data_IF_190026032820
#
_entry.id   IF_190026032820
#
_cell.length_a   1.000
_cell.length_b   1.000
_cell.length_c   1.000
_cell.angle_alpha   90.00
_cell.angle_beta   90.00
_cell.angle_gamma   90.00
#
_symmetry.space_group_name_H-M   'P 1'
#
loop_
_entity.id
_entity.type
_entity.pdbx_description
1 polymer ?
#
# COMPACT_ATOMS: atom_id res chain seq x y z
N UNK A 1 -6.78 12.95 -3.03
CA UNK A 1 -5.78 11.89 -2.40
C UNK A 1 -5.91 10.69 -3.76
N UNK A 2 -4.65 10.14 -4.12
CA UNK A 2 -4.80 8.81 -4.99
C UNK A 2 -3.76 7.76 -4.36
N UNK A 3 -4.08 6.49 -4.70
CA UNK A 3 -3.07 5.27 -4.24
C UNK A 3 -1.81 5.33 -5.50
N UNK A 4 -0.41 5.52 -4.88
CA UNK A 4 0.81 4.88 -5.58
C UNK A 4 0.33 3.90 -6.80
N UNK A 5 1.19 3.75 -7.68
CA UNK A 5 1.02 2.27 -8.01
C UNK A 5 1.77 1.14 -7.35
N UNK A 6 2.70 1.62 -7.11
CA UNK A 6 2.77 0.53 -6.08
C UNK A 6 2.48 0.17 -4.97
N UNK A 7 1.65 0.48 -3.98
CA UNK A 7 0.74 0.65 -3.11
C UNK A 7 -0.54 -0.18 -3.91
N UNK A 8 -0.77 0.29 -4.81
CA UNK A 8 -2.31 -0.89 -6.07
C UNK A 8 -1.33 -1.91 -6.37
N UNK A 9 -0.48 -2.28 -6.57
CA UNK A 9 0.46 -3.44 -7.14
C UNK A 9 0.62 -4.56 -5.91
N UNK A 10 0.49 -4.05 -4.99
CA UNK A 10 0.62 -4.90 -3.39
C UNK A 10 -0.42 -4.93 -3.19
N UNK A 11 -1.47 -4.18 -3.08
CA UNK A 11 -2.85 -4.52 -2.98
C UNK A 11 -3.24 -5.45 -3.38
N UNK A 12 -3.08 -5.76 -4.91
CA UNK A 12 -3.94 -6.32 -5.54
C UNK A 12 -2.91 -7.84 -5.77
N UNK A 13 -1.72 -7.71 -5.51
CA UNK A 13 -0.84 -9.31 -5.11
C UNK A 13 -1.71 -10.14 -3.72
N UNK A 14 -2.21 -8.99 -2.71
CA UNK A 14 -2.43 -9.66 -1.22
C UNK A 14 -3.85 -10.14 -1.67
N UNK A 15 -4.93 -9.17 -2.51
CA UNK A 15 -5.72 -10.25 -2.72
C UNK A 15 -5.73 -11.41 -4.04
N UNK A 16 -5.13 -10.99 -4.91
CA UNK A 16 -4.69 -12.77 -5.59
C UNK A 16 -4.14 -13.97 -4.85
N UNK A 17 -3.78 -13.86 -3.60
CA UNK A 17 -2.57 -14.85 -2.68
C UNK A 17 -3.38 -14.97 -1.40
N UNK A 18 -4.47 -13.67 -1.03
CA UNK A 18 -5.42 -14.35 0.18
C UNK A 18 -6.93 -14.52 0.03
N UNK A 19 -6.73 -13.62 -1.40
CA UNK A 19 -9.03 -13.50 -1.23
C UNK A 19 -9.05 -15.06 -1.94
N UNK A 20 -10.80 -15.33 -2.25
CA UNK A 20 -11.07 -16.53 -2.12
C UNK A 20 -11.53 -17.25 -1.18
N UNK A 21 -11.18 -17.01 -0.27
CA UNK A 21 -11.37 -17.86 1.29
C UNK A 21 -12.66 -17.46 1.69
N UNK A 22 -13.31 -18.13 2.88
CA UNK A 22 -14.74 -17.68 3.16
C UNK A 22 -14.93 -16.91 3.72
N UNK A 23 -14.14 -16.47 4.80
CA UNK A 23 -14.18 -15.04 5.70
C UNK A 23 -12.90 -13.77 5.36
N UNK A 24 -12.38 -14.23 4.14
CA UNK A 24 -11.04 -13.37 3.84
C UNK A 24 -10.12 -13.21 5.13
N UNK A 25 -10.04 -13.62 6.38
CA UNK A 25 -9.61 -13.35 7.48
C UNK A 25 -8.03 -13.10 7.09
N UNK A 26 -7.36 -13.74 6.38
CA UNK A 26 -5.94 -13.81 6.10
C UNK A 26 -5.78 -12.58 5.01
N UNK A 27 -6.44 -12.14 4.19
CA UNK A 27 -6.77 -10.85 3.18
C UNK A 27 -6.72 -9.65 4.16
N UNK A 28 -8.12 -9.83 5.51
CA UNK A 28 -7.74 -8.54 6.12
C UNK A 28 -6.89 -8.42 6.93
N UNK A 29 -6.04 -9.29 7.61
CA UNK A 29 -4.77 -9.49 8.05
C UNK A 29 -3.70 -8.26 7.75
N UNK A 30 -3.52 -9.05 6.61
CA UNK A 30 -2.23 -8.59 5.69
C UNK A 30 -2.60 -7.08 5.33
N UNK A 31 -3.70 -7.17 4.98
CA UNK A 31 -4.64 -5.58 4.49
C UNK A 31 -4.18 -4.47 6.12
N UNK A 32 -4.75 -4.82 6.57
CA UNK A 32 -4.49 -4.24 8.06
C UNK A 32 -3.07 -4.10 8.44
N UNK A 33 -2.19 -4.30 8.02
CA UNK A 33 -0.45 -4.70 8.22
C UNK A 33 0.44 -3.50 6.98
N UNK A 34 -0.81 -3.29 6.05
CA UNK A 34 -0.12 -2.23 5.32
C UNK A 34 0.07 -0.61 6.27
N UNK A 35 1.43 -0.37 6.33
CA UNK A 35 1.84 0.96 6.93
C UNK A 35 1.60 1.83 5.43
N UNK A 36 1.02 2.62 5.12
CA UNK A 36 0.44 3.51 4.36
C UNK A 36 0.64 5.44 4.76
N UNK A 37 1.39 5.99 4.08
CA UNK A 37 2.01 6.86 4.60
C UNK A 37 1.55 7.55 3.36
N UNK A 38 1.24 9.51 3.45
CA UNK A 38 1.35 10.34 2.29
C UNK A 38 2.42 11.08 2.18
N UNK A 39 2.46 11.11 0.65
CA UNK A 39 3.87 11.47 0.33
C UNK A 39 3.00 13.11 -0.59
N UNK A 40 3.76 14.14 -0.30
CA UNK A 40 3.06 15.44 -1.15
C UNK A 40 4.26 15.25 -2.31
N UNK A 41 3.65 15.22 -3.49
CA UNK A 41 4.30 15.81 -4.58
C UNK A 41 4.69 17.28 -4.58
N UNK A 42 5.51 17.58 -5.07
CA UNK A 42 5.95 18.67 -5.40
C UNK A 42 4.79 19.82 -6.10
N UNK A 43 3.86 19.31 -7.13
CA UNK A 43 3.01 19.69 -7.72
C UNK A 43 1.93 20.16 -6.67
N UNK A 44 2.18 19.45 -5.29
CA UNK A 44 0.95 19.66 -4.17
C UNK A 44 -0.11 18.67 -4.60
N UNK A 45 0.18 17.34 -5.20
CA UNK A 45 -0.67 16.21 -5.09
C UNK A 45 -0.30 15.43 -3.94
N UNK A 46 -1.37 15.33 -2.79
CA UNK A 46 -0.95 14.46 -2.05
C UNK A 46 -1.43 12.62 -2.93
N UNK A 47 -0.25 12.08 -2.31
CA UNK A 47 -0.48 10.44 -2.61
C UNK A 47 -0.36 9.60 -1.57
N UNK A 48 -0.94 8.40 -1.71
CA UNK A 48 -0.77 7.02 -0.01
C UNK A 48 0.01 6.57 -0.86
N UNK A 49 0.88 5.94 -0.44
CA UNK A 49 2.61 5.55 -0.93
C UNK A 49 2.57 4.25 0.48
N UNK A 50 3.14 3.42 0.35
CA UNK A 50 3.78 1.81 1.40
C UNK A 50 4.82 3.21 2.26
N UNK A 51 4.77 3.09 3.53
CA UNK A 51 5.87 3.57 4.32
C UNK A 51 7.30 3.01 3.64
N UNK A 52 7.03 1.67 3.72
CA UNK A 52 8.45 0.81 3.15
C UNK A 52 9.21 1.45 2.03
N UNK A 53 8.35 2.48 0.97
CA UNK A 53 8.97 2.61 -0.41
C UNK A 53 9.18 4.27 0.26
N UNK A 54 8.60 4.70 0.75
CA UNK A 54 9.70 6.11 1.40
C UNK A 54 10.71 6.04 2.02
N UNK A 55 10.81 4.74 2.66
CA UNK A 55 12.54 4.43 3.40
C UNK A 55 13.27 4.09 2.47
N UNK A 56 12.94 3.64 0.92
CA UNK A 56 14.00 2.87 -0.07
C UNK A 56 14.74 4.44 -0.60
N UNK A 57 13.72 5.36 -1.11
CA UNK A 57 13.90 6.41 -1.86
C UNK A 57 14.78 7.70 -1.25
N UNK A 58 14.56 7.45 0.26
CA UNK A 58 15.41 8.76 1.35
C UNK A 58 16.86 7.99 1.53
N UNK A 59 17.72 7.83 1.18
CA UNK A 59 19.14 7.53 1.88
C UNK A 59 18.86 8.13 3.04
N UNK A 60 19.56 7.34 4.29
CA UNK A 60 19.72 8.40 5.54
C UNK A 60 21.20 8.78 5.23
#
# INVERSE_FOLDING_TARGET
MKLHDTLIARIIKLIETYGGHRDEVKLKAELHRLDVAVYERQSGEKILVNQADIDKHTPR
#
